data_IF_695649984104
#
_entry.id   IF_695649984104
#
_cell.length_a   1.000
_cell.length_b   1.000
_cell.length_c   1.000
_cell.angle_alpha   90.00
_cell.angle_beta   90.00
_cell.angle_gamma   90.00
#
_symmetry.space_group_name_H-M   'P 1'
#
loop_
_entity.id
_entity.type
_entity.pdbx_description
1 polymer ?
#
# COMPACT_ATOMS: atom_id res chain seq x y z
N UNK A 1 8.84 26.03 31.80
CA UNK A 1 8.49 25.50 31.79
C UNK A 1 6.53 25.31 31.87
N UNK A 2 6.20 27.24 31.79
CA UNK A 2 4.83 27.19 31.25
C UNK A 2 4.34 27.71 29.73
N UNK A 3 5.42 27.36 28.59
CA UNK A 3 5.21 27.49 27.70
C UNK A 3 4.11 26.50 26.47
N UNK A 4 4.59 25.34 27.12
CA UNK A 4 3.62 23.76 26.85
C UNK A 4 2.44 23.88 27.20
N UNK A 5 2.07 25.04 27.79
CA UNK A 5 0.18 24.55 28.24
C UNK A 5 -0.45 25.04 27.37
N UNK A 6 0.18 26.49 26.85
CA UNK A 6 -1.10 27.46 25.78
C UNK A 6 -1.28 26.46 24.39
N UNK A 7 -2.94 26.46 24.67
CA UNK A 7 -3.08 25.90 23.04
C UNK A 7 -2.45 26.37 22.04
N UNK A 8 -2.33 27.62 22.00
CA UNK A 8 -1.51 28.71 20.88
C UNK A 8 0.08 28.18 20.33
N UNK A 9 0.14 26.92 21.51
CA UNK A 9 2.06 26.57 21.25
C UNK A 9 1.87 25.49 20.75
N UNK A 10 0.75 24.28 21.11
CA UNK A 10 0.84 23.44 20.57
C UNK A 10 0.11 23.26 18.90
N UNK A 11 -0.65 24.38 18.54
CA UNK A 11 -1.31 24.17 17.13
C UNK A 11 0.12 24.98 16.18
N UNK A 12 1.04 25.70 16.46
CA UNK A 12 1.78 26.08 15.78
C UNK A 12 3.22 25.44 15.61
N UNK A 13 3.32 24.36 16.05
CA UNK A 13 3.74 22.82 16.32
C UNK A 13 3.20 22.13 15.72
N UNK A 14 1.88 21.39 15.79
CA UNK A 14 1.39 20.77 15.13
C UNK A 14 1.00 21.08 13.51
N UNK A 15 0.76 22.02 13.56
CA UNK A 15 0.50 22.79 11.92
C UNK A 15 1.62 22.28 10.91
N UNK A 16 2.96 22.35 11.27
CA UNK A 16 4.01 21.96 10.45
C UNK A 16 4.10 20.81 9.75
N UNK A 17 3.75 19.63 10.91
CA UNK A 17 3.88 18.37 11.09
C UNK A 17 2.66 17.90 10.23
N UNK A 18 1.47 18.41 10.37
CA UNK A 18 0.33 18.09 9.81
C UNK A 18 1.08 18.52 7.79
N UNK A 19 0.94 19.60 7.69
CA UNK A 19 1.10 20.26 6.31
C UNK A 19 2.66 19.23 5.58
N UNK A 20 3.63 19.11 6.31
CA UNK A 20 4.74 18.09 6.12
C UNK A 20 4.14 16.91 5.54
N UNK A 21 3.01 16.21 6.04
CA UNK A 21 2.58 15.00 6.03
C UNK A 21 1.98 15.04 4.65
N UNK A 22 0.73 16.05 4.58
CA UNK A 22 -0.02 16.19 3.52
C UNK A 22 0.96 16.59 2.44
N UNK A 23 1.47 17.30 2.40
CA UNK A 23 2.82 17.62 1.12
C UNK A 23 4.15 16.43 0.90
N UNK A 24 3.93 15.52 2.03
CA UNK A 24 5.13 14.56 1.57
C UNK A 24 3.44 13.18 0.58
N UNK A 25 2.50 13.31 1.33
CA UNK A 25 1.57 12.59 0.85
C UNK A 25 1.44 13.21 -0.82
N UNK A 26 1.46 13.89 -0.71
CA UNK A 26 0.89 14.50 -2.18
C UNK A 26 1.97 13.95 -3.59
N UNK A 27 3.31 14.43 -3.24
CA UNK A 27 4.50 14.29 -3.32
C UNK A 27 4.72 12.24 -3.69
N UNK A 28 4.03 11.59 -2.98
CA UNK A 28 4.44 10.51 -3.43
C UNK A 28 3.49 9.89 -4.51
N UNK A 29 2.10 10.61 -4.79
CA UNK A 29 1.79 10.21 -5.96
C UNK A 29 2.17 10.62 -7.11
N UNK A 30 3.01 12.24 -7.29
CA UNK A 30 3.02 12.76 -8.29
C UNK A 30 4.66 12.45 -8.79
N UNK A 31 5.63 11.94 -8.14
CA UNK A 31 7.04 11.08 -7.99
C UNK A 31 6.48 10.09 -8.75
N UNK A 32 7.48 9.51 -9.97
CA UNK A 32 7.46 8.12 -10.49
C UNK A 32 8.63 7.34 -9.89
N UNK A 33 9.40 7.77 -8.92
CA UNK A 33 10.56 7.49 -7.88
C UNK A 33 10.26 6.59 -7.82
N UNK A 34 10.58 5.02 -6.98
CA UNK A 34 10.59 4.24 -6.26
C UNK A 34 11.02 4.90 -4.55
N UNK A 35 12.44 5.23 -4.86
CA UNK A 35 13.72 5.60 -3.55
C UNK A 35 12.61 6.82 -3.34
N UNK A 36 12.19 7.75 -3.95
CA UNK A 36 11.65 8.91 -3.38
C UNK A 36 10.27 8.60 -2.91
N UNK A 37 9.26 8.08 -3.23
CA UNK A 37 8.25 7.37 -3.12
C UNK A 37 8.24 6.57 -1.39
N UNK A 38 9.44 5.88 -1.24
CA UNK A 38 9.82 4.87 0.05
C UNK A 38 10.07 5.84 1.04
N UNK A 39 10.89 7.47 0.91
CA UNK A 39 11.74 7.51 1.75
C UNK A 39 10.36 8.99 1.83
N UNK A 40 9.43 9.48 1.27
CA UNK A 40 8.35 10.51 1.17
C UNK A 40 7.13 9.97 2.28
N UNK A 41 6.91 8.41 2.13
CA UNK A 41 6.09 7.71 2.73
C UNK A 41 6.49 7.72 3.88
N UNK A 42 7.64 7.57 4.48
CA UNK A 42 8.52 7.43 5.87
C UNK A 42 8.13 8.89 6.46
N UNK A 43 8.61 10.23 5.67
CA UNK A 43 8.58 11.13 6.13
C UNK A 43 6.64 11.62 6.71
N UNK A 44 5.67 11.08 5.49
CA UNK A 44 4.68 11.39 5.50
C UNK A 44 4.01 10.60 6.80
N UNK A 45 4.41 9.38 7.36
CA UNK A 45 3.82 8.68 8.20
C UNK A 45 4.33 9.42 9.58
N UNK A 46 5.34 9.20 9.74
CA UNK A 46 6.69 9.39 10.97
C UNK A 46 5.80 11.24 11.58
N UNK A 47 5.54 12.33 10.41
CA UNK A 47 5.29 13.65 10.87
C UNK A 47 3.71 13.47 11.12
N UNK A 48 3.07 12.79 10.63
CA UNK A 48 1.26 12.77 10.63
C UNK A 48 1.41 12.01 12.17
N UNK A 49 2.11 10.82 12.80
CA UNK A 49 2.33 10.47 13.95
C UNK A 49 2.48 11.15 14.94
N UNK A 50 3.39 12.36 14.53
CA UNK A 50 3.96 13.43 15.45
C UNK A 50 2.94 14.39 16.09
N UNK A 51 2.24 14.81 14.62
CA UNK A 51 1.11 15.65 14.75
C UNK A 51 -0.16 15.62 15.39
N UNK A 52 -0.27 14.00 15.06
CA UNK A 52 -1.80 13.26 16.43
C UNK A 52 -1.46 13.58 17.67
N UNK A 53 0.02 12.49 18.11
CA UNK A 53 0.43 13.21 20.07
C UNK A 53 -0.08 14.30 20.20
N UNK A 54 0.74 15.51 19.16
CA UNK A 54 -0.16 16.86 19.21
C UNK A 54 -1.20 17.47 19.59
N UNK A 55 -2.08 17.00 18.78
CA UNK A 55 -3.67 17.21 18.60
C UNK A 55 -4.13 16.35 19.49
N UNK A 56 -4.14 14.71 20.25
CA UNK A 56 -4.56 14.40 21.56
C UNK A 56 -3.79 15.03 22.62
N UNK A 57 -2.61 15.49 22.55
CA UNK A 57 -2.26 16.49 23.92
C UNK A 57 -3.03 17.56 24.24
N UNK A 58 -3.29 17.97 22.74
CA UNK A 58 -3.88 19.46 23.18
C UNK A 58 -5.54 19.17 23.40
N UNK A 59 -6.42 17.90 22.76
CA UNK A 59 -7.39 17.60 23.52
C UNK A 59 -7.71 17.35 24.60
N UNK A 60 -6.74 16.77 25.53
CA UNK A 60 -6.33 16.38 26.59
C UNK A 60 -6.38 17.72 27.73
N UNK A 61 -5.97 18.37 26.92
CA UNK A 61 -5.59 20.32 27.90
C UNK A 61 -7.22 21.06 27.82
N UNK A 62 -7.82 20.86 26.63
CA UNK A 62 -8.53 21.06 26.56
C UNK A 62 -9.82 20.91 27.50
N UNK A 63 -10.16 19.27 27.27
CA UNK A 63 -11.02 18.85 28.10
C UNK A 63 -10.74 19.01 29.85
N UNK A 64 -9.18 19.28 29.70
CA UNK A 64 -8.80 19.41 31.86
C UNK A 64 -9.28 21.29 32.22
N UNK A 65 -9.43 21.84 31.11
CA UNK A 65 -9.18 23.29 31.29
C UNK A 65 -10.55 23.89 30.72
N UNK A 66 -11.42 23.19 29.90
CA UNK A 66 -12.51 24.22 29.14
C UNK A 66 -14.11 24.16 30.06
N UNK A 67 -14.72 25.18 29.76
CA UNK A 67 -16.39 25.28 30.47
C UNK A 67 -16.96 24.82 28.77
N UNK A 68 -18.01 24.27 29.46
CA UNK A 68 -19.23 23.79 28.66
C UNK A 68 -19.08 23.43 27.22
N UNK A 69 -19.88 24.48 26.43
CA UNK A 69 -20.10 24.39 25.04
C UNK A 69 -18.61 24.23 23.70
N UNK A 70 -17.48 25.26 24.11
CA UNK A 70 -16.33 24.98 23.71
C UNK A 70 -15.89 23.39 23.36
N UNK A 71 -16.28 22.36 24.70
CA UNK A 71 -15.79 20.96 24.54
C UNK A 71 -16.48 20.37 23.47
N UNK A 72 -17.58 20.66 22.99
CA UNK A 72 -17.99 19.56 21.56
C UNK A 72 -17.54 19.89 20.38
N UNK A 73 -16.91 21.54 20.20
CA UNK A 73 -16.37 21.60 18.68
C UNK A 73 -15.27 21.02 18.87
N UNK A 74 -14.48 21.56 19.87
CA UNK A 74 -13.11 20.35 20.39
C UNK A 74 -12.90 18.99 19.85
N UNK A 75 -14.33 18.68 20.77
CA UNK A 75 -14.05 17.21 20.78
C UNK A 75 -14.89 16.91 19.22
N UNK A 76 -15.80 17.19 18.45
CA UNK A 76 -15.82 16.79 17.34
C UNK A 76 -14.14 17.11 16.39
N UNK A 77 -13.92 18.29 16.22
CA UNK A 77 -12.58 18.06 15.23
C UNK A 77 -11.49 17.61 15.96
N UNK A 78 -11.18 17.26 17.21
CA UNK A 78 -10.29 15.82 17.10
C UNK A 78 -10.77 14.77 16.98
N UNK A 79 -11.94 14.32 17.24
CA UNK A 79 -12.37 12.85 16.76
C UNK A 79 -12.22 12.76 14.82
N UNK A 80 -12.42 13.71 14.45
CA UNK A 80 -12.11 13.71 13.06
C UNK A 80 -10.44 13.87 12.61
N UNK A 81 -9.92 14.46 13.54
CA UNK A 81 -8.36 14.41 13.11
C UNK A 81 -7.82 13.29 13.72
N UNK A 82 -8.30 12.47 14.72
CA UNK A 82 -8.12 10.98 15.33
C UNK A 82 -8.35 10.13 13.76
N UNK A 83 -9.50 10.32 13.41
CA UNK A 83 -10.23 9.41 12.48
C UNK A 83 -8.88 9.32 10.82
N UNK A 84 -8.58 10.73 10.47
CA UNK A 84 -7.37 11.39 9.28
C UNK A 84 -6.28 10.20 9.70
N UNK A 85 -5.92 10.13 11.34
CA UNK A 85 -4.73 9.95 11.00
C UNK A 85 -4.38 8.04 11.14
N UNK A 86 -5.80 7.73 12.00
CA UNK A 86 -5.90 6.02 12.33
C UNK A 86 -5.27 5.49 10.43
N UNK A 87 -6.07 6.36 9.22
CA UNK A 87 -6.20 5.80 7.94
C UNK A 87 -4.82 6.25 7.50
N UNK A 88 -4.18 7.63 8.04
CA UNK A 88 -2.62 7.52 7.47
C UNK A 88 -1.75 6.89 8.53
N UNK A 89 -1.85 5.95 9.78
CA UNK A 89 -0.81 5.20 10.03
C UNK A 89 -1.52 3.71 9.53
N UNK A 90 -2.58 3.61 9.65
CA UNK A 90 -2.72 2.43 8.28
C UNK A 90 -2.28 1.77 7.12
N UNK A 91 -2.32 3.20 6.14
CA UNK A 91 -1.79 3.37 4.96
C UNK A 91 -0.17 3.08 5.14
N UNK A 92 0.25 3.92 6.03
CA UNK A 92 2.17 3.41 6.47
C UNK A 92 2.27 1.67 6.62
N UNK A 93 1.35 1.25 7.40
CA UNK A 93 1.65 -0.45 7.84
C UNK A 93 1.15 -0.76 6.80
N UNK A 94 0.35 -0.58 5.97
CA UNK A 94 0.10 -1.78 4.64
C UNK A 94 1.22 -1.20 3.86
N UNK A 95 1.84 -0.30 3.89
CA UNK A 95 3.55 0.25 3.17
C UNK A 95 4.71 -0.73 3.47
N UNK A 96 4.62 -0.51 4.83
CA UNK A 96 5.62 -1.08 5.81
C UNK A 96 5.87 -2.21 5.96
N UNK A 97 4.84 -3.01 6.25
CA UNK A 97 4.41 -4.46 6.38
C UNK A 97 3.48 -4.89 4.99
N UNK A 98 4.13 -5.34 3.80
CA UNK A 98 3.34 -5.26 2.76
C UNK A 98 3.51 -6.88 2.96
N UNK A 99 1.95 -7.79 2.53
CA UNK A 99 1.79 -8.89 2.68
C UNK A 99 0.83 -9.48 1.12
N UNK A 100 1.81 -10.41 0.72
CA UNK A 100 0.91 -10.80 -0.71
C UNK A 100 -0.66 -11.26 -0.38
N UNK A 101 -0.84 -12.28 1.08
CA UNK A 101 -2.46 -12.36 1.31
C UNK A 101 -2.87 -11.27 1.07
N UNK A 102 -2.72 -9.59 1.83
CA UNK A 102 -3.63 -8.39 2.39
C UNK A 102 -3.51 -7.87 0.66
N UNK A 103 -2.88 -7.97 0.00
CA UNK A 103 -2.94 -7.68 -1.27
C UNK A 103 -3.74 -8.54 -2.80
N UNK A 104 -4.45 -9.60 -2.00
CA UNK A 104 -5.73 -10.30 -2.62
C UNK A 104 -6.34 -9.57 -2.66
N UNK A 105 -6.77 -9.50 -4.61
CA UNK A 105 -8.14 -9.07 -5.07
C UNK A 105 -9.23 -9.71 -4.68
N UNK A 106 -10.21 -9.16 -5.02
CA UNK A 106 -12.00 -9.63 -4.75
C UNK A 106 -11.38 -11.11 -5.68
N UNK A 107 -11.50 -12.07 -5.68
CA UNK A 107 -11.27 -13.25 -6.43
C UNK A 107 -12.79 -13.98 -6.60
N UNK A 108 -13.88 -13.39 -6.07
CA UNK A 108 -14.99 -13.20 -6.35
C UNK A 108 -15.49 -12.91 -7.97
N UNK A 109 -15.08 -11.41 -8.15
CA UNK A 109 -15.29 -10.77 -9.67
C UNK A 109 -14.59 -11.74 -10.78
N UNK A 110 -15.08 -11.79 -11.99
CA UNK A 110 -14.45 -12.70 -12.79
C UNK A 110 -13.52 -11.49 -13.40
N UNK A 111 -12.74 -11.72 -14.79
CA UNK A 111 -11.32 -10.97 -15.16
C UNK A 111 -12.29 -9.74 -15.64
N UNK A 112 -11.21 -8.49 -15.29
CA UNK A 112 -11.26 -7.13 -15.71
C UNK A 112 -9.91 -6.79 -16.32
N UNK A 113 -10.97 -6.17 -17.63
CA UNK A 113 -10.14 -5.66 -18.82
C UNK A 113 -9.09 -4.63 -18.44
N UNK A 114 -8.11 -4.80 -19.22
CA UNK A 114 -6.76 -3.84 -19.06
C UNK A 114 -6.55 -3.87 -17.37
N UNK A 115 -6.72 -4.77 -16.71
CA UNK A 115 -6.35 -5.09 -15.37
C UNK A 115 -4.46 -5.74 -15.28
N UNK A 116 -3.92 -5.88 -14.40
CA UNK A 116 -2.76 -6.34 -14.27
C UNK A 116 -3.02 -7.45 -13.20
N UNK A 117 -2.79 -8.20 -13.25
CA UNK A 117 -2.19 -9.20 -12.32
C UNK A 117 -1.04 -9.63 -11.78
N UNK A 118 -1.03 -10.56 -10.71
CA UNK A 118 0.61 -10.91 -10.02
C UNK A 118 -0.20 -12.46 -9.65
N UNK A 119 0.25 -13.43 -9.90
CA UNK A 119 -0.32 -14.93 -9.23
C UNK A 119 1.00 -15.48 -8.48
N UNK A 120 0.35 -15.73 -7.08
CA UNK A 120 1.19 -16.38 -6.14
C UNK A 120 0.40 -17.55 -5.71
N UNK A 121 1.42 -18.74 -5.34
CA UNK A 121 1.43 -19.57 -4.80
C UNK A 121 1.69 -19.59 -3.69
N UNK A 122 1.46 -20.22 -1.96
CA UNK A 122 1.89 -19.88 -1.07
C UNK A 122 2.80 -20.91 -0.42
N UNK A 123 2.84 -22.19 -1.79
CA UNK A 123 3.03 -23.16 -1.41
C UNK A 123 4.60 -23.70 -2.20
N UNK A 124 4.79 -22.98 -3.58
CA UNK A 124 6.06 -22.64 -4.19
C UNK A 124 7.27 -21.42 -3.69
N UNK A 125 8.43 -22.30 -3.05
CA UNK A 125 9.41 -21.75 -2.57
C UNK A 125 10.04 -20.44 -2.98
N UNK A 126 9.98 -20.91 -4.51
CA UNK A 126 10.17 -19.18 -5.15
C UNK A 126 9.33 -17.75 -5.02
N UNK A 127 8.37 -18.70 -4.71
CA UNK A 127 7.07 -17.33 -4.63
C UNK A 127 7.26 -16.57 -3.43
N UNK A 128 7.22 -17.80 -2.11
CA UNK A 128 7.46 -17.36 -0.91
C UNK A 128 8.83 -16.30 -0.47
N UNK A 129 9.78 -16.71 -1.38
CA UNK A 129 11.11 -16.27 -1.16
C UNK A 129 11.31 -14.86 -1.69
N UNK A 130 10.32 -14.28 -2.26
CA UNK A 130 9.91 -13.39 -2.68
C UNK A 130 9.05 -12.71 -2.61
N UNK A 131 7.85 -13.15 -1.47
CA UNK A 131 6.91 -12.71 -1.39
C UNK A 131 6.83 -11.19 -0.51
N UNK A 132 7.38 -10.89 -0.14
CA UNK A 132 7.77 -9.43 0.91
C UNK A 132 7.93 -8.25 -0.51
N UNK A 133 8.90 -8.74 -1.47
CA UNK A 133 9.86 -7.54 -2.22
C UNK A 133 8.13 -8.05 -3.55
N UNK A 134 7.74 -8.41 -3.70
CA UNK A 134 6.53 -8.60 -4.35
C UNK A 134 5.27 -7.78 -3.92
N UNK A 135 5.22 -8.10 -2.76
CA UNK A 135 3.89 -7.42 -1.74
C UNK A 135 4.02 -6.16 -2.03
N UNK A 136 5.58 -5.18 -1.58
CA UNK A 136 5.86 -4.08 -1.53
C UNK A 136 5.99 -3.33 -2.81
N UNK A 137 6.48 -4.21 -3.59
CA UNK A 137 6.16 -3.19 -4.98
C UNK A 137 4.90 -2.88 -5.46
N UNK A 138 3.97 -3.80 -5.49
CA UNK A 138 2.74 -3.98 -5.30
C UNK A 138 1.48 -2.85 -4.35
N UNK A 139 2.32 -2.25 -3.89
CA UNK A 139 1.45 -2.07 -2.55
C UNK A 139 2.34 -0.61 -3.28
N UNK A 140 3.50 -0.14 -3.58
CA UNK A 140 3.95 1.03 -4.07
C UNK A 140 3.18 1.48 -5.21
N UNK A 141 3.01 0.34 -5.91
CA UNK A 141 2.44 0.75 -7.52
C UNK A 141 0.77 1.30 -7.34
N UNK A 142 0.10 0.37 -5.98
CA UNK A 142 -1.12 0.86 -6.16
C UNK A 142 -1.22 2.09 -5.36
N UNK A 143 -0.44 2.11 -4.46
CA UNK A 143 -0.42 3.82 -4.05
C UNK A 143 -0.81 5.08 -5.24
N UNK A 144 0.29 4.45 -6.19
CA UNK A 144 0.57 5.45 -6.82
C UNK A 144 -0.13 5.64 -8.32
N UNK A 145 -1.39 4.43 -8.26
CA UNK A 145 -1.94 4.55 -9.49
C UNK A 145 -3.18 3.79 -8.52
N UNK A 146 -4.25 4.46 -8.31
CA UNK A 146 -5.59 4.36 -7.32
C UNK A 146 -6.51 3.58 -7.59
N UNK A 147 -6.45 4.35 -9.58
CA UNK A 147 -7.18 3.56 -10.18
C UNK A 147 -7.46 2.85 -10.98
N UNK A 148 -5.70 2.16 -11.18
CA UNK A 148 -5.21 1.05 -11.70
C UNK A 148 -4.41 -0.13 -10.72
N UNK A 149 -5.03 -0.25 -9.86
CA UNK A 149 -4.62 -1.31 -8.77
C UNK A 149 -4.26 -2.61 -9.22
N UNK A 150 -2.71 -2.94 -8.93
CA UNK A 150 -2.43 -4.62 -9.01
C UNK A 150 -3.23 -5.31 -8.29
N UNK A 151 -3.94 -6.60 -8.26
CA UNK A 151 -4.39 -7.52 -7.92
C UNK A 151 -3.40 -8.86 -7.80
N UNK A 152 -3.31 -9.35 -6.75
CA UNK A 152 -2.61 -10.77 -6.08
C UNK A 152 -3.27 -11.53 -6.34
N UNK A 153 -3.45 -12.32 -7.05
CA UNK A 153 -4.21 -13.78 -6.52
C UNK A 153 -3.82 -15.10 -6.65
N UNK A 154 -4.20 -15.37 -5.27
CA UNK A 154 -3.36 -17.17 -5.18
C UNK A 154 -3.82 -18.12 -6.07
N UNK A 155 -3.10 -18.90 -6.02
CA UNK A 155 -3.04 -20.08 -7.24
C UNK A 155 -2.58 -21.43 -6.87
N UNK A 156 -3.16 -21.93 -5.71
CA UNK A 156 -2.77 -23.17 -5.12
C UNK A 156 -2.75 -24.02 -5.56
N UNK A 157 -2.09 -25.51 -6.32
CA UNK A 157 -2.75 -26.02 -7.55
C UNK A 157 -3.14 -27.33 -6.10
N UNK A 158 -2.85 -27.40 -5.16
CA UNK A 158 -3.94 -28.32 -3.91
C UNK A 158 -5.02 -28.05 -4.21
N UNK A 159 -5.62 -26.79 -4.85
CA UNK A 159 -7.09 -26.39 -4.32
C UNK A 159 -7.64 -26.08 -5.93
N UNK A 160 -7.17 -26.52 -6.76
CA UNK A 160 -7.53 -26.24 -8.34
C UNK A 160 -8.89 -26.88 -8.76
N UNK A 161 -9.75 -27.29 -7.94
CA UNK A 161 -11.25 -27.87 -8.06
C UNK A 161 -12.18 -26.71 -7.31
N UNK A 162 -11.43 -26.01 -6.26
CA UNK A 162 -12.14 -24.77 -5.83
C UNK A 162 -11.76 -23.64 -6.65
N UNK A 163 -10.90 -23.65 -7.63
CA UNK A 163 -10.74 -21.99 -8.50
C UNK A 163 -12.11 -21.43 -8.39
N UNK A 164 -12.10 -20.34 -8.79
CA UNK A 164 -12.82 -19.05 -9.12
C UNK A 164 -12.53 -19.38 -10.88
N UNK A 165 -13.36 -18.49 -11.80
CA UNK A 165 -13.10 -17.88 -12.94
C UNK A 165 -12.09 -17.47 -13.19
N UNK A 166 -11.32 -16.82 -12.14
CA UNK A 166 -10.30 -15.64 -12.71
C UNK A 166 -8.92 -16.28 -12.39
N UNK A 167 -8.87 -17.39 -11.03
CA UNK A 167 -7.83 -18.02 -10.98
C UNK A 167 -7.63 -19.09 -11.84
N UNK A 168 -8.70 -19.90 -12.55
CA UNK A 168 -8.65 -20.89 -13.68
C UNK A 168 -7.82 -20.40 -14.77
N UNK A 169 -8.63 -19.38 -15.35
CA UNK A 169 -7.95 -18.37 -16.37
C UNK A 169 -6.36 -17.87 -16.39
N UNK A 170 -6.33 -17.24 -15.15
CA UNK A 170 -4.51 -16.82 -14.70
C UNK A 170 -3.85 -18.05 -14.83
N UNK A 171 -4.09 -18.82 -14.29
CA UNK A 171 -3.44 -20.30 -13.79
C UNK A 171 -3.13 -21.31 -15.63
N UNK A 172 -3.95 -21.05 -16.58
CA UNK A 172 -4.30 -21.64 -17.10
C UNK A 172 -3.07 -20.55 -18.62
N UNK A 173 -2.96 -19.80 -17.84
CA UNK A 173 -1.79 -18.21 -18.79
C UNK A 173 -0.82 -18.36 -18.25
N UNK A 174 -0.39 -18.50 -17.06
CA UNK A 174 0.53 -18.44 -16.48
C UNK A 174 2.17 -19.86 -16.87
N UNK A 175 2.89 -19.30 -16.79
CA UNK A 175 3.93 -20.29 -16.91
C UNK A 175 4.65 -20.87 -16.15
N UNK A 176 4.92 -19.98 -14.84
CA UNK A 176 5.51 -20.51 -14.13
C UNK A 176 4.52 -19.64 -12.84
N UNK A 177 4.50 -19.88 -11.55
CA UNK A 177 4.04 -19.48 -10.36
C UNK A 177 4.33 -18.08 -10.38
N UNK A 178 4.17 -17.00 -10.03
CA UNK A 178 5.07 -15.48 -9.78
C UNK A 178 4.93 -14.83 -10.99
N UNK A 179 4.15 -14.77 -11.88
CA UNK A 179 4.12 -13.84 -13.29
C UNK A 179 2.88 -13.10 -12.74
N UNK A 180 3.60 -11.90 -13.71
CA UNK A 180 2.45 -10.87 -14.13
C UNK A 180 1.72 -11.60 -15.59
N UNK A 181 0.45 -11.15 -15.22
CA UNK A 181 -0.68 -11.01 -16.08
C UNK A 181 -0.99 -9.98 -16.54
N UNK A 182 -1.38 -9.43 -17.48
CA UNK A 182 -2.19 -8.20 -17.90
C UNK A 182 -3.26 -9.17 -19.02
N UNK A 183 -4.44 -8.35 -18.82
CA UNK A 183 -5.82 -8.84 -19.04
C UNK A 183 -5.86 -7.71 -20.03
N UNK A 184 -6.32 -7.98 -21.83
CA UNK A 184 -6.56 -7.29 -22.71
C UNK A 184 -7.88 -8.17 -23.18
N UNK A 185 -7.87 -6.92 -24.56
CA UNK A 185 -9.38 -7.79 -25.46
C UNK A 185 -9.27 -9.27 -25.72
N UNK A 186 -7.89 -9.47 -25.90
CA UNK A 186 -7.90 -11.10 -26.53
C UNK A 186 -7.25 -12.00 -25.34
N UNK A 187 -8.10 -11.75 -23.74
CA UNK A 187 -7.60 -12.03 -22.66
C UNK A 187 -6.23 -12.20 -21.70
N UNK A 188 -6.25 -12.42 -21.32
CA UNK A 188 -4.96 -12.87 -20.29
C UNK A 188 -3.28 -13.15 -21.07
N UNK A 189 -2.88 -12.51 -20.73
CA UNK A 189 -1.37 -12.91 -21.54
C UNK A 189 -0.38 -12.47 -20.19
N UNK A 190 0.54 -13.40 -20.43
CA UNK A 190 1.87 -13.42 -19.39
C UNK A 190 3.09 -12.47 -19.58
N UNK A 191 3.51 -11.57 -19.09
CA UNK A 191 4.23 -10.03 -19.48
C UNK A 191 5.83 -10.72 -18.52
N UNK A 192 6.06 -10.77 -17.47
CA UNK A 192 6.55 -11.36 -16.93
C UNK A 192 6.74 -11.58 -15.31
N UNK A 193 7.70 -12.68 -15.16
CA UNK A 193 7.64 -13.12 -13.90
C UNK A 193 8.63 -12.63 -13.22
N UNK A 194 8.04 -12.53 -11.86
CA UNK A 194 8.45 -11.77 -10.37
C UNK A 194 9.43 -12.68 -9.63
N UNK A 195 9.31 -13.75 -9.41
CA UNK A 195 9.25 -15.01 -8.38
C UNK A 195 11.23 -14.99 -9.01
N UNK A 196 12.09 -16.02 -7.86
CA UNK A 196 13.35 -15.91 -8.46
C UNK A 196 13.59 -16.03 -9.65
N UNK A 197 14.24 -16.02 -10.46
CA UNK A 197 14.68 -16.59 -11.80
C UNK A 197 14.77 -17.85 -11.91
N UNK A 198 14.32 -19.19 -12.10
CA UNK A 198 13.55 -20.55 -12.25
C UNK A 198 15.11 -20.98 -13.15
N UNK A 199 15.76 -20.30 -13.68
CA UNK A 199 17.09 -20.60 -14.34
C UNK A 199 18.46 -20.80 -13.42
N UNK A 200 18.15 -19.99 -12.56
CA UNK A 200 19.19 -20.08 -11.66
C UNK A 200 19.04 -21.25 -10.26
N UNK A 201 20.48 -21.57 -10.19
CA UNK A 201 20.55 -22.57 -9.06
C UNK A 201 19.59 -22.61 -7.62
N UNK A 202 20.15 -20.91 -7.48
CA UNK A 202 19.80 -20.82 -6.04
C UNK A 202 18.80 -19.01 -6.60
N UNK A 203 17.60 -19.66 -5.79
CA UNK A 203 16.36 -18.52 -5.84
C UNK A 203 16.58 -17.23 -5.08
N UNK A 204 17.43 -16.09 -6.04
CA UNK A 204 17.56 -15.13 -5.42
C UNK A 204 16.15 -14.53 -5.99
N UNK A 205 15.45 -13.84 -5.04
CA UNK A 205 14.45 -13.08 -4.44
C UNK A 205 14.73 -12.00 -5.37
N UNK A 206 14.11 -11.23 -6.45
CA UNK A 206 14.03 -10.15 -7.29
C UNK A 206 14.10 -8.83 -6.18
N UNK A 207 15.35 -7.59 -6.33
CA UNK A 207 14.34 -7.03 -5.30
C UNK A 207 13.08 -5.66 -5.91
N UNK A 208 12.51 -5.48 -4.35
CA UNK A 208 11.25 -4.24 -5.12
C UNK A 208 11.45 -3.93 -6.35
N UNK A 209 12.39 -3.22 -6.14
CA UNK A 209 12.70 -2.08 -7.29
C UNK A 209 12.21 -2.78 -8.99
N UNK A 210 13.30 -3.91 -8.92
CA UNK A 210 13.19 -4.74 -10.32
C UNK A 210 11.97 -5.18 -10.31
N UNK A 211 11.00 -5.35 -9.32
CA UNK A 211 9.36 -5.92 -9.44
C UNK A 211 8.72 -4.90 -9.95
N UNK A 212 9.14 -3.50 -9.15
CA UNK A 212 8.19 -2.49 -9.48
C UNK A 212 8.34 -2.34 -10.95
N UNK A 213 9.94 -1.99 -11.08
CA UNK A 213 9.85 -1.30 -12.68
C UNK A 213 9.39 -2.29 -14.02
N UNK A 214 9.07 -3.85 -13.61
CA UNK A 214 8.15 -4.99 -14.41
C UNK A 214 7.36 -4.39 -14.23
N UNK A 215 6.11 -3.98 -13.45
CA UNK A 215 4.90 -3.56 -13.08
C UNK A 215 4.77 -2.52 -14.06
N UNK A 216 5.58 -1.39 -14.04
CA UNK A 216 5.54 -0.51 -14.98
C UNK A 216 5.74 0.02 -16.27
N UNK A 217 6.72 -1.18 -16.60
CA UNK A 217 6.66 -2.04 -17.92
C UNK A 217 5.44 -2.44 -18.48
N UNK A 218 4.93 -3.40 -17.89
CA UNK A 218 3.65 -4.47 -18.13
C UNK A 218 2.40 -3.23 -18.62
N UNK A 219 2.47 -2.18 -17.76
CA UNK A 219 0.99 -0.94 -17.56
C UNK A 219 1.29 -0.43 -19.16
N UNK A 220 2.36 0.24 -19.35
CA UNK A 220 3.29 0.72 -20.64
C UNK A 220 2.80 -0.05 -22.17
N UNK A 221 2.84 -1.29 -21.94
CA UNK A 221 2.65 -2.42 -23.02
C UNK A 221 0.83 -2.45 -23.38
N UNK A 222 0.34 -1.06 -24.27
CA UNK A 222 -1.10 -1.10 -24.52
C UNK A 222 -0.88 -1.73 -26.05
#
# INVERSE_FOLDING_TARGET
>A
MYRFKEPSFVWRVALPFAVIAIVAEVFTMLLPSYYIVSILSLVSATSAVIALLLILYMIGLHFAYSDGTKRYIVGFTGILALFALIVAVFQAFLLYFPSMERSHGDESKGIEKNQIYVTYNPKCEYCEASAKNVAYAVAVYNRQHPLNQIQVVNVDDNNQDKFTPLQKELYAKQEFYGSILKVTDNGATETAYVAADAKTKDPVARSSKVVYEMLLKTNKQN
#
